data_IF_402666359771
#
_entry.id   IF_402666359771
#
_cell.length_a   1.000
_cell.length_b   1.000
_cell.length_c   1.000
_cell.angle_alpha   90.00
_cell.angle_beta   90.00
_cell.angle_gamma   90.00
#
_symmetry.space_group_name_H-M   'P 1'
#
loop_
_entity.id
_entity.type
_entity.pdbx_description
1 polymer ?
#
# COMPACT_ATOMS: atom_id res chain seq x y z
N UNK A 1 -38.24 -37.83 22.32
CA UNK A 1 -37.09 -38.68 22.50
C UNK A 1 -36.18 -37.63 22.99
N UNK A 2 -35.49 -37.75 24.19
CA UNK A 2 -34.68 -37.04 25.08
C UNK A 2 -33.61 -36.10 24.74
N UNK A 3 -34.13 -35.18 25.15
CA UNK A 3 -32.51 -34.40 25.28
C UNK A 3 -31.39 -34.41 26.59
N UNK A 4 -30.07 -35.46 26.58
CA UNK A 4 -29.91 -35.00 27.88
C UNK A 4 -29.21 -33.61 28.19
N UNK A 5 -29.55 -32.70 29.32
CA UNK A 5 -28.66 -31.76 29.32
C UNK A 5 -27.89 -32.13 30.59
N UNK A 6 -26.69 -31.42 30.25
CA UNK A 6 -25.15 -31.54 31.21
C UNK A 6 -24.93 -29.85 31.66
N UNK A 7 -25.23 -30.21 32.85
CA UNK A 7 -24.73 -29.47 34.23
C UNK A 7 -23.74 -29.58 34.24
N UNK A 8 -22.52 -28.63 34.43
CA UNK A 8 -21.42 -28.82 35.05
C UNK A 8 -20.22 -27.47 34.87
N UNK A 9 -19.98 -26.83 35.76
CA UNK A 9 -19.29 -26.10 35.24
C UNK A 9 -17.74 -26.17 34.92
N UNK A 10 -17.10 -26.82 33.95
CA UNK A 10 -15.13 -26.90 34.02
C UNK A 10 -15.24 -25.45 32.66
N UNK A 11 -15.49 -23.99 33.21
CA UNK A 11 -14.61 -23.29 32.09
C UNK A 11 -12.79 -23.34 31.98
N UNK A 12 -12.82 -24.24 31.00
CA UNK A 12 -11.36 -24.21 30.46
C UNK A 12 -11.24 -22.82 29.49
N UNK A 13 -10.15 -22.40 30.53
CA UNK A 13 -9.81 -20.57 29.75
C UNK A 13 -8.57 -21.36 28.81
N UNK A 14 -8.98 -22.07 27.38
CA UNK A 14 -8.14 -22.33 26.83
C UNK A 14 -8.02 -20.76 25.74
N UNK A 15 -6.10 -20.64 26.51
CA UNK A 15 -5.76 -19.58 26.05
C UNK A 15 -5.16 -19.68 24.52
N UNK A 16 -5.91 -18.92 23.80
CA UNK A 16 -5.79 -18.77 22.31
C UNK A 16 -4.57 -18.18 22.14
N UNK A 17 -3.40 -18.83 21.92
CA UNK A 17 -2.14 -18.16 21.50
C UNK A 17 -2.51 -18.15 19.91
N UNK A 18 -3.12 -16.69 19.49
CA UNK A 18 -2.91 -16.54 18.12
C UNK A 18 -1.59 -15.23 17.48
N UNK A 19 -0.87 -16.59 16.79
CA UNK A 19 0.53 -16.38 16.47
C UNK A 19 0.08 -15.05 15.93
N UNK A 20 1.39 -13.80 15.96
CA UNK A 20 1.39 -12.38 15.20
C UNK A 20 2.18 -12.51 14.23
N UNK A 21 1.48 -12.48 12.71
CA UNK A 21 2.36 -12.39 11.60
C UNK A 21 3.82 -11.72 12.19
N UNK A 22 4.57 -12.15 11.54
CA UNK A 22 5.87 -10.62 11.17
C UNK A 22 5.81 -9.71 10.74
N UNK A 23 6.09 -8.86 11.13
CA UNK A 23 6.01 -7.36 10.58
C UNK A 23 6.67 -7.65 9.19
N UNK A 24 6.07 -6.07 8.55
CA UNK A 24 6.67 -6.44 7.12
C UNK A 24 8.22 -5.44 7.19
N UNK A 25 8.83 -5.86 6.58
CA UNK A 25 10.06 -4.94 6.87
C UNK A 25 10.52 -4.10 5.33
N UNK A 26 11.06 -2.76 5.30
CA UNK A 26 11.44 -2.02 4.09
C UNK A 26 12.48 -2.97 3.56
N UNK A 27 12.01 -3.09 1.93
CA UNK A 27 12.82 -3.78 0.62
C UNK A 27 13.28 -2.64 -0.25
N UNK A 28 14.39 -1.98 -0.29
CA UNK A 28 14.66 -1.08 -1.17
C UNK A 28 14.96 -1.74 -2.53
N UNK A 29 15.53 -3.01 -2.47
CA UNK A 29 16.26 -3.81 -3.91
C UNK A 29 14.84 -3.97 -4.51
N UNK A 30 13.39 -4.58 -3.65
CA UNK A 30 12.76 -5.11 -4.30
C UNK A 30 11.36 -4.07 -4.95
N UNK A 31 11.96 -2.74 -4.36
CA UNK A 31 11.29 -1.27 -4.82
C UNK A 31 11.79 -0.76 -6.13
N UNK A 32 13.39 -0.85 -5.91
CA UNK A 32 14.37 -0.56 -6.85
C UNK A 32 14.02 -1.09 -8.45
N UNK A 33 14.30 -2.60 -8.42
CA UNK A 33 13.63 -3.49 -9.06
C UNK A 33 12.50 -3.17 -10.09
N UNK A 34 11.19 -2.80 -9.35
CA UNK A 34 10.35 -2.86 -9.64
C UNK A 34 9.58 -1.42 -10.44
N UNK A 35 10.63 -0.09 -9.90
CA UNK A 35 10.38 1.04 -10.57
C UNK A 35 11.54 1.72 -11.59
N UNK A 36 12.68 1.13 -11.50
CA UNK A 36 13.70 1.51 -12.85
C UNK A 36 13.84 0.44 -14.05
N UNK A 37 13.56 -1.01 -13.41
CA UNK A 37 13.08 -2.15 -14.92
C UNK A 37 11.98 -1.87 -15.84
N UNK A 38 10.91 -1.16 -15.05
CA UNK A 38 9.77 -0.91 -15.13
C UNK A 38 10.04 0.50 -16.40
N UNK A 39 9.45 0.54 -17.78
CA UNK A 39 9.98 1.70 -18.46
C UNK A 39 8.93 2.72 -18.07
N UNK A 40 8.98 3.95 -18.03
CA UNK A 40 8.17 5.22 -17.61
C UNK A 40 8.74 6.22 -16.49
N UNK A 41 9.00 5.57 -15.43
CA UNK A 41 9.37 6.81 -14.46
C UNK A 41 10.80 7.63 -14.86
N UNK A 42 11.73 6.88 -15.48
CA UNK A 42 13.06 7.59 -15.62
C UNK A 42 13.82 7.71 -14.95
N UNK A 43 13.64 7.76 -13.55
CA UNK A 43 14.69 8.45 -12.36
C UNK A 43 16.19 8.21 -12.78
N UNK A 44 16.96 9.54 -12.62
CA UNK A 44 18.26 9.85 -13.25
C UNK A 44 19.02 8.40 -12.43
N UNK A 45 18.84 7.90 -10.96
CA UNK A 45 19.48 7.19 -10.78
C UNK A 45 18.69 6.45 -9.36
N UNK A 46 19.21 5.11 -8.58
CA UNK A 46 18.73 4.34 -7.43
C UNK A 46 18.74 5.38 -6.50
N UNK A 47 19.27 6.73 -6.40
CA UNK A 47 18.69 7.09 -5.26
C UNK A 47 18.02 7.98 -5.18
N UNK A 48 17.83 8.67 -6.34
CA UNK A 48 16.39 9.72 -7.03
C UNK A 48 15.64 8.83 -6.94
N UNK A 49 14.86 7.68 -7.16
CA UNK A 49 14.31 6.60 -7.05
C UNK A 49 13.61 6.03 -5.62
N UNK A 50 14.41 6.08 -4.84
CA UNK A 50 14.59 6.33 -3.56
C UNK A 50 13.74 7.25 -2.65
N UNK A 51 14.73 8.38 -2.91
CA UNK A 51 13.91 9.64 -2.42
C UNK A 51 12.66 10.12 -2.90
N UNK A 52 12.24 9.64 -4.09
CA UNK A 52 10.98 9.66 -4.68
C UNK A 52 9.88 8.76 -3.38
N UNK A 53 10.55 7.70 -3.42
CA UNK A 53 9.24 6.63 -3.05
C UNK A 53 9.44 6.96 -1.45
N UNK A 54 10.17 7.48 -0.82
CA UNK A 54 10.19 7.62 0.42
C UNK A 54 9.45 9.38 0.48
N UNK A 55 9.43 9.96 0.05
CA UNK A 55 8.90 11.27 -0.51
C UNK A 55 7.29 10.71 -0.62
N UNK A 56 6.58 9.62 -1.05
CA UNK A 56 5.36 9.61 -1.03
C UNK A 56 5.09 9.07 0.10
N UNK A 57 6.34 7.93 1.11
CA UNK A 57 5.61 7.13 2.29
C UNK A 57 5.34 8.02 3.29
N UNK A 58 6.00 9.64 3.32
CA UNK A 58 6.05 10.63 4.15
C UNK A 58 4.69 11.51 3.80
N UNK A 59 4.17 11.56 2.62
CA UNK A 59 2.74 12.04 2.11
C UNK A 59 1.93 10.65 3.06
N UNK A 60 2.22 9.53 2.57
CA UNK A 60 0.69 8.91 3.63
C UNK A 60 1.07 8.57 5.11
N UNK A 61 2.36 9.17 5.44
CA UNK A 61 2.56 8.99 7.16
C UNK A 61 1.66 10.65 7.55
N UNK A 62 1.92 11.41 6.58
CA UNK A 62 1.04 12.52 7.10
C UNK A 62 -0.46 12.75 7.04
N UNK A 63 -0.77 11.99 6.37
CA UNK A 63 -2.36 11.45 6.60
C UNK A 63 -2.95 12.16 4.94
N UNK A 64 -2.21 12.43 3.98
CA UNK A 64 -2.39 13.14 2.22
C UNK A 64 -3.37 12.23 1.79
N UNK A 65 -4.69 12.13 1.06
CA UNK A 65 -5.39 11.31 0.59
C UNK A 65 -5.03 10.95 -0.74
N UNK A 66 -5.42 9.65 -0.70
CA UNK A 66 -4.55 8.73 -1.74
C UNK A 66 -4.82 9.67 -3.27
N UNK A 67 -5.76 10.40 -3.78
CA UNK A 67 -6.69 11.06 -5.08
C UNK A 67 -5.52 12.22 -4.95
N UNK A 68 -5.29 12.85 -4.10
CA UNK A 68 -3.89 14.05 -3.91
C UNK A 68 -2.34 13.17 -4.20
N UNK A 69 -2.24 12.29 -4.30
CA UNK A 69 -1.05 11.54 -4.19
C UNK A 69 -0.95 11.05 -5.66
N UNK A 70 -2.02 10.74 -5.97
CA UNK A 70 -1.92 10.22 -7.55
C UNK A 70 -1.93 11.15 -8.65
N UNK A 71 -2.55 12.32 -8.20
CA UNK A 71 -2.42 13.77 -9.00
C UNK A 71 -1.17 14.03 -9.34
N UNK A 72 -0.75 14.29 -7.72
CA UNK A 72 0.97 14.73 -8.15
C UNK A 72 1.90 13.64 -8.61
N UNK A 73 1.68 12.48 -8.04
CA UNK A 73 2.70 11.51 -9.45
C UNK A 73 2.29 11.85 -10.47
N UNK A 74 1.01 11.55 -11.03
CA UNK A 74 0.81 11.88 -12.43
C UNK A 74 1.71 13.37 -12.76
N UNK A 75 1.54 14.18 -12.33
CA UNK A 75 2.12 15.23 -12.72
C UNK A 75 3.99 15.58 -12.52
N UNK A 76 4.18 15.01 -11.87
CA UNK A 76 5.59 14.75 -11.12
C UNK A 76 6.34 13.94 -12.40
N UNK A 77 5.56 13.02 -13.07
CA UNK A 77 6.01 11.92 -14.56
C UNK A 77 5.63 13.17 -15.79
N UNK A 78 4.34 13.71 -15.77
CA UNK A 78 3.48 14.53 -17.11
C UNK A 78 3.06 13.39 -18.17
N UNK A 79 2.55 12.27 -16.92
CA UNK A 79 2.01 11.06 -17.49
C UNK A 79 0.23 10.79 -16.70
N UNK A 80 -0.81 10.96 -17.54
CA UNK A 80 -1.54 11.09 -17.06
C UNK A 80 -2.29 8.95 -17.05
N UNK A 81 -1.07 8.58 -16.84
CA UNK A 81 -1.69 7.05 -16.97
C UNK A 81 -1.71 7.19 -15.30
N UNK A 82 -2.97 6.56 -15.09
CA UNK A 82 -3.57 6.20 -13.98
C UNK A 82 -3.12 5.11 -12.91
N UNK A 83 -2.43 3.93 -13.80
CA UNK A 83 -2.12 2.59 -12.91
C UNK A 83 -0.95 2.90 -13.28
N UNK A 84 -0.35 3.55 -14.00
CA UNK A 84 1.54 3.89 -13.71
C UNK A 84 1.44 4.18 -12.62
N UNK A 85 0.63 5.69 -11.78
CA UNK A 85 1.00 6.09 -10.77
C UNK A 85 0.17 5.38 -9.74
N UNK A 86 -0.87 4.82 -9.92
CA UNK A 86 -1.31 3.75 -8.96
C UNK A 86 -0.03 2.46 -8.47
N UNK A 87 0.35 2.16 -9.32
CA UNK A 87 1.61 1.27 -9.20
C UNK A 87 2.85 1.61 -8.46
N UNK A 88 3.30 2.52 -8.98
CA UNK A 88 4.06 3.23 -8.25
C UNK A 88 4.12 3.75 -6.68
N UNK A 89 2.99 4.42 -6.59
CA UNK A 89 2.33 4.57 -4.99
C UNK A 89 2.45 2.95 -4.16
N UNK A 90 1.65 2.43 -4.58
CA UNK A 90 1.71 0.58 -3.93
C UNK A 90 2.95 0.15 -4.12
N UNK A 91 3.86 0.30 -4.84
CA UNK A 91 5.34 -0.18 -4.66
C UNK A 91 6.15 0.57 -4.00
N UNK A 92 6.20 1.69 -3.35
CA UNK A 92 6.78 2.59 -3.18
C UNK A 92 5.84 2.38 -1.02
N UNK A 93 4.66 2.00 -0.87
CA UNK A 93 3.99 1.63 0.29
C UNK A 93 4.12 0.49 0.29
N UNK A 94 4.77 -0.84 -0.08
CA UNK A 94 4.86 -1.82 -0.45
C UNK A 94 5.87 -2.04 0.37
N UNK A 95 6.66 -1.39 -0.51
CA UNK A 95 8.03 -2.67 -0.10
C UNK A 95 9.21 -1.24 0.63
N UNK A 96 9.32 0.40 0.70
CA UNK A 96 9.56 0.96 1.50
C UNK A 96 9.33 1.33 3.06
N UNK A 97 7.81 1.61 2.98
CA UNK A 97 7.10 1.75 3.90
C UNK A 97 5.53 1.09 4.51
N UNK A 98 5.78 -0.32 5.05
CA UNK A 98 4.85 -1.67 5.11
C UNK A 98 3.97 -1.00 5.80
N UNK A 99 4.29 -0.48 7.38
CA UNK A 99 3.72 0.05 8.44
C UNK A 99 2.60 1.24 8.02
N UNK A 100 2.54 1.40 6.92
CA UNK A 100 1.88 2.41 6.56
C UNK A 100 0.87 1.80 5.44
N UNK A 101 0.42 0.89 5.39
CA UNK A 101 -0.14 0.07 4.04
C UNK A 101 -1.07 0.51 4.63
N UNK A 102 -1.58 0.05 5.98
CA UNK A 102 -3.39 0.43 6.71
C UNK A 102 -3.41 1.62 6.37
N UNK A 103 -2.79 2.94 5.96
CA UNK A 103 -3.15 4.21 6.21
C UNK A 103 -3.26 4.37 4.48
N UNK A 104 -2.76 4.02 4.01
CA UNK A 104 -2.42 4.40 2.73
C UNK A 104 -3.96 3.39 1.91
N UNK A 105 -4.63 2.26 2.85
CA UNK A 105 -5.86 1.81 2.23
C UNK A 105 -6.66 2.36 2.68
N UNK A 106 -7.11 3.17 4.11
CA UNK A 106 -8.02 3.88 3.71
C UNK A 106 -7.92 5.33 3.66
N UNK A 107 -7.20 5.80 3.20
CA UNK A 107 -6.85 7.69 2.48
C UNK A 107 -7.19 7.07 0.89
N UNK A 108 -7.06 5.49 0.94
CA UNK A 108 -7.54 5.30 -0.61
C UNK A 108 -9.52 4.92 -0.99
N UNK A 109 -10.25 4.85 0.11
CA UNK A 109 -11.29 4.66 0.70
C UNK A 109 -12.45 5.49 0.17
N UNK A 110 -13.03 4.87 -1.33
CA UNK A 110 -14.06 5.64 -2.08
C UNK A 110 -13.30 5.84 -3.20
N UNK A 111 -11.94 5.80 -3.20
CA UNK A 111 -11.45 5.46 -4.34
C UNK A 111 -12.13 5.62 -5.57
N UNK A 112 -12.39 5.65 -6.84
CA UNK A 112 -12.71 5.69 -8.19
C UNK A 112 -11.75 5.97 -9.01
N UNK A 113 -10.77 5.33 -9.72
CA UNK A 113 -10.26 5.72 -10.87
C UNK A 113 -10.77 6.62 -11.81
N UNK A 114 -10.61 7.83 -12.88
CA UNK A 114 -10.97 8.31 -13.48
C UNK A 114 -11.24 6.93 -14.99
N UNK A 115 -12.17 7.35 -15.54
CA UNK A 115 -12.27 7.08 -16.76
C UNK A 115 -11.72 7.20 -17.63
N UNK A 116 -10.53 6.06 -18.46
CA UNK A 116 -9.80 7.03 -19.34
C UNK A 116 -10.29 7.89 -20.46
N UNK A 117 -9.72 8.70 -20.72
CA UNK A 117 -10.91 10.13 -21.90
C UNK A 117 -10.26 9.43 -22.71
N UNK A 118 -11.19 8.83 -23.63
CA UNK A 118 -11.35 7.81 -25.11
C UNK A 118 -10.40 9.03 -26.04
N UNK A 119 -9.63 9.05 -26.52
CA UNK A 119 -9.19 10.47 -27.71
C UNK A 119 -10.83 10.43 -28.69
N UNK A 120 -11.24 11.44 -28.81
CA UNK A 120 -11.63 11.82 -30.07
C UNK A 120 -10.75 11.97 -31.10
#
# INVERSE_FOLDING_TARGET
MNIPQLTGPAAVAAVLLCPVPPAARADAVAYLVNVTVRPGYNFPDADAALAYGNGICDKVRSGERYAQIVTEVKEDFDNSDEHQASYLISQAVGELCPAQIWQLRQSAAGYVAPTPAVPR
#
